data_IF_036903538183
#
_entry.id   IF_036903538183
#
_cell.length_a   1.000
_cell.length_b   1.000
_cell.length_c   1.000
_cell.angle_alpha   90.00
_cell.angle_beta   90.00
_cell.angle_gamma   90.00
#
_symmetry.space_group_name_H-M   'P 1'
#
loop_
_entity.id
_entity.type
_entity.pdbx_description
1 polymer ?
#
# COMPACT_ATOMS: atom_id res chain seq x y z
N UNK A 1 22.84 -13.70 0.13
CA UNK A 1 22.95 -12.07 0.37
C UNK A 1 22.10 -11.24 1.29
N UNK A 2 22.42 -10.50 2.28
CA UNK A 2 21.61 -10.15 2.77
C UNK A 2 20.25 -9.43 2.02
N UNK A 3 18.99 -9.27 2.75
CA UNK A 3 17.63 -9.49 2.37
C UNK A 3 18.00 -7.55 1.83
N UNK A 4 17.57 -7.23 1.06
CA UNK A 4 17.33 -5.70 0.59
C UNK A 4 15.85 -5.42 0.68
N UNK A 5 15.33 -5.90 1.44
CA UNK A 5 13.94 -5.46 2.10
C UNK A 5 14.55 -4.01 3.32
N UNK A 6 13.35 -3.33 2.77
CA UNK A 6 14.01 -2.08 4.30
C UNK A 6 12.49 -1.56 4.66
N UNK A 7 12.50 -1.20 5.95
CA UNK A 7 11.12 -0.40 6.25
C UNK A 7 11.96 0.51 7.19
N UNK A 8 11.69 1.91 7.04
CA UNK A 8 11.77 2.71 7.92
C UNK A 8 10.51 3.92 8.43
N UNK A 9 10.79 4.46 9.84
CA UNK A 9 9.64 5.26 9.96
C UNK A 9 10.65 6.60 10.61
N UNK A 10 9.82 7.45 9.88
CA UNK A 10 10.04 9.07 10.57
C UNK A 10 9.46 10.11 11.12
N UNK A 11 9.88 10.79 11.47
CA UNK A 11 8.86 11.80 12.18
C UNK A 11 9.05 13.00 11.59
N UNK A 12 8.42 14.10 11.33
CA UNK A 12 8.66 15.77 11.36
C UNK A 12 8.71 16.56 12.75
N UNK A 13 9.66 16.48 13.18
CA UNK A 13 10.21 17.15 14.31
C UNK A 13 9.05 18.31 14.65
N UNK A 14 8.91 18.43 16.03
CA UNK A 14 7.76 19.74 16.26
C UNK A 14 6.81 19.61 15.26
N UNK A 15 6.20 18.92 14.65
CA UNK A 15 4.79 18.62 14.19
C UNK A 15 4.35 17.41 14.53
N UNK A 16 2.90 17.27 14.13
CA UNK A 16 1.91 16.34 14.14
C UNK A 16 1.92 15.44 12.72
N UNK A 17 3.39 15.64 11.92
CA UNK A 17 3.17 14.55 10.47
C UNK A 17 4.04 13.78 10.86
N UNK A 18 4.11 12.38 10.59
CA UNK A 18 4.57 11.24 10.59
C UNK A 18 4.75 10.64 8.84
N UNK A 19 5.55 10.14 8.68
CA UNK A 19 6.23 8.91 7.81
C UNK A 19 7.04 7.93 7.58
N UNK A 20 6.71 6.78 6.96
CA UNK A 20 6.86 5.93 6.72
C UNK A 20 7.62 5.44 5.31
N UNK A 21 8.64 4.99 4.71
CA UNK A 21 8.97 4.72 3.56
C UNK A 21 8.86 2.83 3.49
N UNK A 22 9.03 2.26 2.56
CA UNK A 22 9.09 0.91 2.21
C UNK A 22 10.06 0.30 0.78
N UNK A 23 10.49 -0.58 0.80
CA UNK A 23 10.98 -1.03 -0.24
C UNK A 23 11.22 -2.61 -0.30
N UNK A 24 10.40 -3.42 -1.06
CA UNK A 24 10.79 -4.85 -1.21
C UNK A 24 10.98 -5.25 -2.29
N UNK A 25 12.03 -5.83 -2.17
CA UNK A 25 13.22 -6.73 -2.88
C UNK A 25 13.19 -8.20 -3.20
N UNK A 26 13.53 -8.84 -2.04
CA UNK A 26 13.76 -10.27 -1.65
C UNK A 26 12.26 -10.60 -1.60
N UNK A 27 11.53 -9.82 -0.65
CA UNK A 27 10.41 -10.74 -0.64
C UNK A 27 9.03 -10.24 -1.44
N UNK A 28 9.43 -9.53 -2.68
CA UNK A 28 8.65 -8.98 -3.43
C UNK A 28 8.68 -9.97 -4.83
N UNK A 29 10.36 -10.37 -4.79
CA UNK A 29 10.66 -11.14 -5.95
C UNK A 29 10.31 -12.70 -5.23
N UNK A 30 10.38 -13.09 -4.70
CA UNK A 30 9.84 -14.30 -3.88
C UNK A 30 8.00 -14.69 -4.20
N UNK A 31 7.89 -13.91 -3.93
CA UNK A 31 6.28 -13.92 -4.14
C UNK A 31 6.10 -13.99 -5.11
N UNK A 32 6.30 -12.85 -6.33
CA UNK A 32 5.87 -13.03 -7.77
C UNK A 32 7.06 -13.73 -8.68
N UNK A 33 7.49 -14.88 -8.22
CA UNK A 33 8.27 -16.07 -8.83
C UNK A 33 6.86 -17.23 -8.07
N UNK A 34 6.26 -17.35 -7.47
CA UNK A 34 5.20 -17.95 -7.06
C UNK A 34 4.20 -18.52 -8.36
N UNK A 35 3.80 -17.56 -9.36
CA UNK A 35 3.01 -17.95 -10.59
C UNK A 35 3.77 -16.65 -11.50
N UNK A 36 3.16 -17.52 -13.28
CA UNK A 36 3.62 -16.45 -14.12
C UNK A 36 3.15 -15.56 -14.37
N UNK A 37 2.81 -14.07 -12.92
CA UNK A 37 2.18 -12.97 -13.36
C UNK A 37 2.51 -12.01 -14.31
N UNK A 38 1.74 -11.49 -15.31
CA UNK A 38 1.91 -10.28 -16.24
C UNK A 38 2.35 -9.61 -15.82
N UNK A 39 2.81 -8.63 -15.91
CA UNK A 39 3.87 -7.23 -15.82
C UNK A 39 2.45 -6.39 -14.91
N UNK A 40 1.47 -5.97 -15.44
CA UNK A 40 0.54 -5.30 -14.63
C UNK A 40 0.22 -6.04 -13.91
N UNK A 41 -0.66 -7.05 -13.46
CA UNK A 41 -0.57 -7.82 -12.42
C UNK A 41 0.73 -8.10 -11.46
N UNK A 42 2.01 -8.13 -11.71
CA UNK A 42 3.35 -7.89 -11.11
C UNK A 42 3.02 -6.38 -10.16
N UNK A 43 2.95 -5.85 -11.21
CA UNK A 43 2.74 -4.35 -10.44
C UNK A 43 1.57 -3.65 -9.38
N UNK A 44 0.39 -3.94 -9.91
CA UNK A 44 -0.65 -4.01 -9.04
C UNK A 44 -0.24 -4.87 -7.19
N UNK A 45 0.44 -6.16 -7.61
CA UNK A 45 0.78 -7.05 -6.64
C UNK A 45 1.81 -6.40 -5.48
N UNK A 46 2.58 -5.69 -6.31
CA UNK A 46 3.50 -5.10 -5.88
C UNK A 46 3.10 -3.62 -5.32
N UNK A 47 2.69 -2.68 -5.56
CA UNK A 47 1.82 -2.04 -4.88
C UNK A 47 0.78 -1.94 -3.74
N UNK A 48 0.05 -3.27 -3.54
CA UNK A 48 -0.56 -3.84 -2.62
C UNK A 48 0.19 -4.14 -1.89
N UNK A 49 1.06 -5.13 -1.79
CA UNK A 49 2.38 -5.12 -1.01
C UNK A 49 2.87 -4.20 -0.01
N UNK A 50 3.75 -2.97 -1.15
CA UNK A 50 4.11 -1.61 -0.80
C UNK A 50 2.96 -0.94 0.79
N UNK A 51 1.57 -1.00 0.29
CA UNK A 51 0.99 -0.47 1.14
C UNK A 51 0.07 -1.64 2.12
N UNK A 52 0.08 -2.68 2.27
CA UNK A 52 0.14 -3.37 3.41
C UNK A 52 1.34 -2.97 4.24
N UNK A 53 2.39 -3.39 4.05
CA UNK A 53 3.48 -3.02 4.93
C UNK A 53 3.02 -1.43 5.47
N UNK A 54 3.06 -0.26 4.20
CA UNK A 54 2.95 0.80 4.86
C UNK A 54 1.98 0.89 6.07
N UNK A 55 0.98 0.25 5.55
CA UNK A 55 -0.18 0.72 6.55
C UNK A 55 -0.35 -0.41 8.02
N UNK A 56 0.03 -1.26 7.79
CA UNK A 56 0.83 -2.26 8.93
C UNK A 56 1.43 -1.34 9.70
N UNK A 57 2.42 -0.75 10.03
CA UNK A 57 2.98 0.45 10.66
C UNK A 57 2.46 1.20 11.40
N UNK A 58 0.60 1.53 10.94
CA UNK A 58 0.23 2.49 11.75
C UNK A 58 -0.49 2.00 12.77
N UNK A 59 -0.96 0.72 13.38
CA UNK A 59 -1.39 -0.27 13.69
C UNK A 59 -0.63 -0.39 15.26
N UNK A 60 -1.42 0.38 16.34
CA UNK A 60 -1.18 0.41 17.68
C UNK A 60 -0.56 -1.25 18.58
N UNK A 61 -0.58 -1.72 18.23
CA UNK A 61 -0.58 -3.62 18.69
C UNK A 61 -0.58 -4.20 17.38
N UNK A 62 -0.16 -5.71 18.26
CA UNK A 62 0.01 -6.52 17.61
C UNK A 62 -0.94 -7.53 16.74
N UNK A 63 -0.80 -7.77 15.79
CA UNK A 63 -2.07 -8.25 14.49
C UNK A 63 -1.34 -8.19 13.30
N UNK A 64 -2.27 -8.24 12.52
CA UNK A 64 -1.84 -8.30 10.94
C UNK A 64 -2.91 -7.25 9.96
N UNK A 65 -2.70 -7.16 8.78
CA UNK A 65 -2.94 -6.08 8.27
C UNK A 65 -3.12 -6.62 6.81
N UNK A 66 -4.36 -6.75 6.17
CA UNK A 66 -4.64 -7.40 5.10
C UNK A 66 -5.31 -6.66 4.28
N UNK A 67 -5.00 -6.28 2.85
CA UNK A 67 -5.88 -5.52 2.07
C UNK A 67 -6.36 -6.23 0.51
N UNK A 68 -7.69 -6.62 0.43
CA UNK A 68 -8.15 -7.43 -0.73
C UNK A 68 -9.24 -6.97 -1.38
N UNK A 69 -8.87 -7.13 -2.65
CA UNK A 69 -9.77 -6.45 -3.71
C UNK A 69 -10.42 -8.28 -4.31
N UNK A 70 -11.58 -7.64 -4.71
CA UNK A 70 -12.24 -9.20 -5.72
C UNK A 70 -13.25 -8.14 -6.36
N UNK A 71 -13.03 -8.73 -7.63
CA UNK A 71 -13.33 -8.12 -9.14
C UNK A 71 -13.78 -9.40 -10.28
N UNK A 72 -14.64 -8.28 -11.23
CA UNK A 72 -14.81 -8.70 -12.45
C UNK A 72 -14.08 -8.97 -13.38
N UNK A 73 -13.15 -8.34 -13.67
CA UNK A 73 -12.23 -8.17 -14.58
C UNK A 73 -11.13 -9.18 -14.56
N UNK A 74 -9.89 -8.64 -15.53
CA UNK A 74 -9.02 -10.00 -15.64
C UNK A 74 -8.30 -10.10 -14.73
N UNK A 75 -8.39 -9.58 -13.49
CA UNK A 75 -7.49 -10.10 -11.91
C UNK A 75 -9.15 -9.79 -10.90
N UNK A 76 -9.42 -11.68 -10.66
CA UNK A 76 -10.46 -11.55 -9.98
C UNK A 76 -10.49 -11.74 -8.56
N UNK A 77 -9.11 -11.80 -8.06
CA UNK A 77 -8.89 -11.84 -6.88
C UNK A 77 -7.16 -10.97 -6.26
N UNK A 78 -7.29 -9.63 -5.78
CA UNK A 78 -5.94 -9.15 -5.34
C UNK A 78 -5.72 -9.31 -3.41
N UNK A 79 -4.94 -10.15 -3.15
CA UNK A 79 -4.52 -10.22 -1.57
C UNK A 79 -3.25 -9.94 -0.95
N UNK A 80 -3.32 -8.81 -0.47
CA UNK A 80 -1.72 -8.45 -0.28
C UNK A 80 -2.01 -8.18 1.79
N UNK A 81 -1.03 -9.07 2.52
CA UNK A 81 -1.16 -8.76 4.05
C UNK A 81 0.19 -8.67 4.69
N UNK A 82 0.42 -7.77 5.74
CA UNK A 82 1.85 -7.84 6.25
C UNK A 82 0.97 -7.75 8.02
N UNK A 83 1.96 -8.76 8.84
CA UNK A 83 1.78 -8.80 10.18
C UNK A 83 2.60 -7.67 10.66
N UNK A 84 2.78 -7.05 11.88
CA UNK A 84 3.15 -6.13 12.42
C UNK A 84 4.54 -6.14 13.19
N UNK A 85 5.22 -7.83 12.34
CA UNK A 85 6.72 -8.32 12.68
C UNK A 85 7.20 -8.30 10.79
N UNK A 86 6.26 -7.71 10.42
CA UNK A 86 7.05 -7.28 8.60
C UNK A 86 7.28 -8.62 8.37
N UNK A 87 6.11 -9.97 8.43
CA UNK A 87 6.22 -10.76 7.51
C UNK A 87 4.83 -10.45 6.45
N UNK A 88 5.48 -10.23 4.82
CA UNK A 88 4.66 -9.88 3.85
C UNK A 88 4.18 -11.07 3.11
N UNK A 89 3.08 -11.49 3.10
CA UNK A 89 2.21 -12.44 2.05
C UNK A 89 0.90 -12.09 1.11
N UNK A 90 1.33 -12.33 -0.12
CA UNK A 90 0.42 -11.55 -1.26
C UNK A 90 0.03 -12.70 -2.34
N UNK A 91 -1.20 -12.29 -3.36
CA UNK A 91 -1.40 -13.48 -4.22
C UNK A 91 -2.68 -12.47 -4.93
N UNK A 92 -2.27 -12.82 -6.73
CA UNK A 92 -2.96 -12.50 -7.60
C UNK A 92 -3.36 -13.79 -8.20
N UNK A 93 -5.05 -13.35 -8.27
CA UNK A 93 -5.61 -14.70 -9.47
C UNK A 93 -5.98 -14.02 -10.61
N UNK A 94 -5.78 -14.17 -11.65
CA UNK A 94 -5.91 -13.57 -12.91
C UNK A 94 -6.16 -14.31 -14.06
N UNK A 95 -6.38 -14.05 -15.19
CA UNK A 95 -6.93 -14.91 -16.18
C UNK A 95 -6.17 -13.97 -17.43
N UNK A 96 -5.02 -14.73 -17.50
CA UNK A 96 -3.67 -14.87 -18.73
C UNK A 96 -3.79 -14.42 -19.99
N UNK A 97 -5.46 -15.14 -20.08
CA UNK A 97 -6.10 -14.65 -21.55
C UNK A 97 -6.66 -12.91 -21.84
N UNK A 98 -6.94 -12.45 -20.63
CA UNK A 98 -7.84 -11.57 -20.35
C UNK A 98 -6.71 -10.35 -20.56
N UNK A 99 -5.63 -10.65 -19.78
CA UNK A 99 -4.62 -9.48 -18.78
C UNK A 99 -4.16 -9.07 -20.61
N UNK A 100 -4.11 -7.59 -20.29
CA UNK A 100 -3.72 -6.71 -21.39
C UNK A 100 -2.91 -5.43 -20.64
N UNK A 101 -1.89 -4.44 -21.38
CA UNK A 101 -2.14 -2.96 -21.04
C UNK A 101 -3.21 -2.52 -19.86
N UNK A 102 -3.25 -2.62 -19.01
CA UNK A 102 -4.62 -2.22 -18.39
C UNK A 102 -4.42 -1.06 -17.56
N UNK A 103 -5.43 -0.36 -17.41
CA UNK A 103 -5.71 0.59 -15.97
C UNK A 103 -6.04 -0.23 -14.44
N UNK A 104 -6.09 0.14 -13.46
CA UNK A 104 -6.00 -0.36 -12.00
C UNK A 104 -7.61 -0.83 -11.95
N UNK A 105 -8.42 0.04 -12.86
CA UNK A 105 -10.07 -0.13 -12.79
C UNK A 105 -10.32 -0.75 -13.70
N UNK A 106 -10.08 -1.28 -14.87
CA UNK A 106 -9.62 -2.10 -15.77
C UNK A 106 -9.31 -3.44 -15.44
N UNK A 107 -8.50 -4.04 -15.02
CA UNK A 107 -7.95 -5.35 -14.26
C UNK A 107 -8.59 -5.60 -13.32
N UNK A 108 -8.96 -4.53 -12.28
CA UNK A 108 -10.01 -5.39 -11.33
C UNK A 108 -11.38 -5.60 -11.72
N UNK A 109 -11.85 -4.43 -12.65
CA UNK A 109 -12.76 -4.18 -12.81
C UNK A 109 -14.10 -3.76 -11.59
N UNK A 110 -15.33 -4.06 -12.08
CA UNK A 110 -16.60 -4.45 -10.89
C UNK A 110 -15.93 -5.35 -9.99
N UNK A 111 -16.02 -4.73 -8.42
CA UNK A 111 -15.78 -5.37 -7.51
C UNK A 111 -15.88 -4.25 -6.20
N UNK A 112 -15.62 -5.18 -5.48
CA UNK A 112 -15.42 -4.18 -3.84
C UNK A 112 -13.76 -5.02 -3.26
N UNK A 113 -13.40 -3.93 -2.90
CA UNK A 113 -12.45 -3.64 -2.08
C UNK A 113 -12.44 -3.50 -0.07
N UNK A 114 -11.28 -4.27 0.40
CA UNK A 114 -11.49 -4.68 1.83
C UNK A 114 -10.36 -4.17 2.39
N UNK A 115 -10.51 -3.74 3.29
CA UNK A 115 -8.98 -3.88 4.14
C UNK A 115 -9.47 -5.08 5.82
N UNK A 116 -8.48 -5.17 5.92
CA UNK A 116 -9.36 -6.49 7.56
C UNK A 116 -7.95 -6.33 8.21
N UNK A 117 -8.36 -5.96 9.66
CA UNK A 117 -7.20 -6.09 10.59
C UNK A 117 -7.53 -6.86 11.75
N UNK A 118 -6.78 -7.68 11.72
CA UNK A 118 -6.79 -8.95 12.28
C UNK A 118 -5.70 -8.79 14.04
N UNK A 119 -6.31 -8.23 15.09
CA UNK A 119 -5.46 -8.01 16.24
C UNK A 119 -4.83 -9.68 16.83
N UNK A 120 -3.77 -9.66 17.18
CA UNK A 120 -3.70 -10.71 18.48
C UNK A 120 -4.29 -11.48 19.57
N UNK A 121 -5.09 -9.64 20.22
CA UNK A 121 -6.23 -9.98 21.05
C UNK A 121 -7.16 -8.72 20.55
N UNK A 122 -8.08 -9.08 20.69
CA UNK A 122 -9.54 -8.37 20.61
C UNK A 122 -10.19 -9.34 19.56
N UNK A 123 -10.79 -7.61 18.47
CA UNK A 123 -12.20 -8.30 17.94
C UNK A 123 -11.34 -8.00 16.26
N UNK A 124 -11.61 -8.79 14.98
CA UNK A 124 -11.18 -8.21 13.97
C UNK A 124 -12.01 -7.21 13.24
N UNK A 125 -11.61 -6.24 12.96
CA UNK A 125 -12.05 -4.93 12.32
C UNK A 125 -11.80 -5.37 10.74
N UNK A 126 -13.34 -4.85 10.02
CA UNK A 126 -12.91 -4.90 8.08
C UNK A 126 -13.98 -3.45 7.73
N UNK A 127 -12.86 -2.91 7.43
CA UNK A 127 -13.53 -1.52 6.56
C UNK A 127 -13.72 -2.24 4.83
N UNK A 128 -14.75 -1.22 4.28
CA UNK A 128 -14.96 -1.51 2.74
C UNK A 128 -14.44 0.01 2.30
N UNK A 129 -12.84 -0.28 1.23
CA UNK A 129 -12.67 1.18 0.42
C UNK A 129 -13.38 1.51 -0.61
N UNK A 130 -13.76 1.95 -0.78
CA UNK A 130 -14.25 2.56 -1.91
C UNK A 130 -13.83 2.82 -3.45
N UNK A 131 -13.68 2.44 -4.25
CA UNK A 131 -13.31 2.10 -5.67
C UNK A 131 -13.75 3.67 -6.52
N UNK A 132 -13.32 4.64 -6.17
CA UNK A 132 -13.88 6.18 -6.72
C UNK A 132 -12.54 6.96 -7.62
N UNK A 133 -11.47 5.68 -7.03
CA UNK A 133 -10.31 6.63 -7.76
C UNK A 133 -9.51 5.53 -9.05
N UNK A 134 -8.55 6.35 -9.67
CA UNK A 134 -7.78 5.30 -10.47
C UNK A 134 -6.52 4.62 -9.95
N UNK A 135 -6.32 5.10 -8.84
CA UNK A 135 -5.12 4.05 -8.56
C UNK A 135 -5.45 3.31 -6.98
N UNK A 136 -4.75 2.52 -6.85
CA UNK A 136 -4.87 1.47 -5.75
C UNK A 136 -4.17 2.69 -4.66
N UNK A 137 -3.47 3.31 -4.52
CA UNK A 137 -2.90 4.98 -3.61
C UNK A 137 -4.19 5.41 -3.54
N UNK A 138 -5.03 5.90 -4.32
CA UNK A 138 -5.95 6.76 -4.55
C UNK A 138 -7.32 6.03 -3.16
N UNK A 139 -7.50 4.83 -3.78
CA UNK A 139 -8.38 4.21 -3.11
C UNK A 139 -8.56 4.28 -1.72
N UNK A 140 -6.91 3.63 -1.35
CA UNK A 140 -6.65 3.59 0.50
C UNK A 140 -6.57 5.07 0.62
N UNK A 141 -5.84 6.04 -0.05
CA UNK A 141 -6.15 7.62 0.70
C UNK A 141 -7.52 8.03 1.15
N UNK A 142 -8.74 7.86 0.51
CA UNK A 142 -9.65 7.75 0.18
C UNK A 142 -10.14 7.12 1.27
N UNK A 143 -10.49 5.90 1.76
CA UNK A 143 -10.28 5.14 2.64
C UNK A 143 -10.04 5.61 4.34
N UNK A 144 -8.66 6.20 4.28
CA UNK A 144 -8.14 6.47 5.54
C UNK A 144 -9.04 8.23 5.71
N UNK A 145 -9.41 8.56 4.59
CA UNK A 145 -9.76 9.94 4.87
C UNK A 145 -11.91 9.73 5.44
N UNK A 146 -12.04 8.89 4.76
CA UNK A 146 -13.54 8.68 5.17
C UNK A 146 -13.47 7.87 6.29
N UNK A 147 -13.41 6.99 6.75
CA UNK A 147 -13.14 5.65 7.75
C UNK A 147 -12.73 6.03 8.80
N UNK A 148 -11.08 6.84 8.98
CA UNK A 148 -10.45 6.95 9.85
C UNK A 148 -10.46 8.28 10.53
N UNK A 149 -10.63 8.73 9.19
CA UNK A 149 -10.61 10.74 9.33
C UNK A 149 -9.02 10.92 9.44
N UNK A 150 -8.15 10.21 8.92
CA UNK A 150 -6.75 10.85 8.63
C UNK A 150 -5.75 10.70 7.23
N UNK A 151 -5.90 12.04 7.39
CA UNK A 151 -5.45 12.88 5.76
C UNK A 151 -4.22 11.84 6.23
N UNK A 152 -3.91 11.16 5.12
CA UNK A 152 -3.13 10.06 4.55
C UNK A 152 -2.50 10.43 3.15
N UNK A 153 -1.48 10.19 2.83
CA UNK A 153 -0.91 9.95 1.06
C UNK A 153 0.40 9.03 0.99
N UNK A 154 -0.14 8.01 0.04
CA UNK A 154 0.17 7.13 -0.37
C UNK A 154 0.71 7.36 -1.65
N UNK A 155 2.26 7.10 -1.64
CA UNK A 155 2.98 6.85 -3.12
C UNK A 155 3.48 5.24 -3.25
N UNK A 156 3.14 4.90 -4.27
CA UNK A 156 2.87 3.24 -4.38
C UNK A 156 4.23 3.19 -5.47
N UNK A 157 4.48 2.91 -5.90
CA UNK A 157 5.47 1.77 -7.26
C UNK A 157 5.72 0.42 -7.10
N UNK A 158 5.92 -0.18 -8.26
CA UNK A 158 6.24 -1.61 -7.85
C UNK A 158 6.64 -1.77 -9.78
N UNK A 159 7.83 -2.47 -9.65
CA UNK A 159 8.35 -3.27 -11.41
C UNK A 159 8.79 -4.28 -11.26
N UNK A 160 9.68 -4.96 -12.61
CA UNK A 160 10.10 -6.25 -12.41
C UNK A 160 11.29 -7.01 -11.25
N UNK A 161 11.67 -5.80 -10.43
CA UNK A 161 12.74 -5.74 -9.59
C UNK A 161 12.61 -5.85 -8.15
N UNK A 162 11.45 -4.99 -7.48
CA UNK A 162 11.12 -4.10 -6.52
C UNK A 162 9.48 -3.61 -6.14
N UNK A 163 9.19 -3.64 -5.40
CA UNK A 163 7.87 -3.13 -4.87
C UNK A 163 8.51 -1.89 -3.68
N UNK A 164 7.94 -0.53 -3.71
CA UNK A 164 8.47 0.37 -2.90
C UNK A 164 7.03 1.44 -2.56
N UNK A 165 7.15 2.00 -1.30
CA UNK A 165 6.38 2.53 -0.92
C UNK A 165 6.77 4.03 -0.19
N UNK A 166 5.79 5.66 -0.39
CA UNK A 166 6.45 6.28 1.03
C UNK A 166 4.63 6.41 1.45
N UNK A 167 4.65 6.22 2.48
CA UNK A 167 3.24 7.01 3.02
C UNK A 167 3.42 8.22 4.36
N UNK A 168 2.63 8.92 4.15
CA UNK A 168 2.90 10.16 4.67
C UNK A 168 1.25 10.28 5.43
N UNK A 169 1.42 10.43 6.84
CA UNK A 169 0.39 10.89 7.82
C UNK A 169 0.43 11.59 8.72
N UNK A 170 -1.05 12.48 8.91
CA UNK A 170 -1.28 13.43 10.17
C UNK A 170 -1.54 12.57 11.17
N UNK A 171 -1.37 12.76 12.29
CA UNK A 171 -1.18 12.69 13.30
C UNK A 171 -2.64 13.21 14.72
N UNK A 172 -3.28 12.67 15.67
CA UNK A 172 -4.48 13.43 15.87
C UNK A 172 -4.25 14.20 16.54
N UNK A 173 -4.78 15.59 16.78
CA UNK A 173 -4.14 16.84 17.70
C UNK A 173 -3.33 17.89 16.64
N UNK A 174 -3.69 17.45 15.48
CA UNK A 174 -2.91 18.40 14.31
C UNK A 174 -3.43 20.06 14.49
N UNK A 175 -2.32 20.84 14.37
CA UNK A 175 -2.76 22.33 14.47
C UNK A 175 -2.97 23.45 13.00
N UNK A 176 -3.22 24.38 13.31
CA UNK A 176 -2.81 24.88 11.76
C UNK A 176 -1.72 25.17 11.27
N UNK A 177 -0.69 25.73 11.99
CA UNK A 177 0.78 25.45 11.55
C UNK A 177 0.89 23.90 11.08
N UNK A 178 0.56 22.57 11.21
CA UNK A 178 0.71 21.28 10.62
C UNK A 178 -0.26 21.11 9.46
N UNK A 179 -1.44 22.21 9.15
CA UNK A 179 -1.78 22.25 8.22
C UNK A 179 -1.05 22.88 7.28
N UNK A 180 -0.37 23.85 7.44
CA UNK A 180 0.73 24.51 5.75
C UNK A 180 2.15 23.49 5.93
N UNK A 181 2.43 22.71 7.13
CA UNK A 181 3.46 21.69 6.80
C UNK A 181 2.57 20.63 6.25
N UNK A 182 1.69 20.04 6.40
CA UNK A 182 1.36 19.01 5.73
C UNK A 182 1.31 19.42 3.85
N UNK A 183 0.90 20.39 3.98
CA UNK A 183 0.76 20.88 2.37
C UNK A 183 1.69 20.81 1.84
N UNK A 184 3.11 21.45 1.92
CA UNK A 184 4.68 21.28 1.39
C UNK A 184 4.70 19.98 1.24
N UNK A 185 4.61 19.33 2.91
CA UNK A 185 5.24 17.75 2.63
C UNK A 185 4.90 17.22 1.37
N UNK A 186 3.46 17.22 1.51
CA UNK A 186 2.83 16.70 0.33
C UNK A 186 3.42 17.41 -1.10
N UNK A 187 2.90 18.41 -1.56
CA UNK A 187 3.61 19.02 -2.51
C UNK A 187 5.07 18.46 -3.12
N UNK A 188 6.25 18.23 -1.96
CA UNK A 188 7.32 17.72 -1.96
C UNK A 188 7.41 15.98 -2.60
N UNK A 189 6.35 15.12 -1.49
CA UNK A 189 6.45 13.87 -1.74
C UNK A 189 5.61 13.36 -2.92
N UNK A 190 5.19 14.33 -3.71
CA UNK A 190 4.21 14.03 -4.94
C UNK A 190 4.94 14.66 -6.20
N UNK A 191 6.80 14.79 -5.91
CA UNK A 191 7.58 15.06 -6.92
C UNK A 191 8.80 13.46 -6.62
N UNK A 192 8.19 11.99 -5.94
CA UNK A 192 9.08 11.19 -5.96
C UNK A 192 8.98 10.21 -7.33
N UNK A 193 9.63 9.71 -7.73
CA UNK A 193 9.81 9.03 -8.95
C UNK A 193 10.07 7.82 -8.70
N UNK A 194 9.44 6.80 -9.58
CA UNK A 194 9.78 5.30 -9.22
C UNK A 194 10.69 4.84 -9.32
N UNK A 195 11.86 5.98 -10.02
CA UNK A 195 13.31 5.26 -9.81
C UNK A 195 13.99 5.05 -8.77
N UNK A 196 13.77 6.48 -8.08
CA UNK A 196 14.39 7.27 -6.67
C UNK A 196 13.80 6.11 -5.34
N UNK A 197 12.47 5.33 -5.59
CA UNK A 197 12.18 5.02 -4.49
C UNK A 197 12.47 3.59 -4.57
N UNK A 198 12.40 3.13 -5.88
CA UNK A 198 13.04 1.20 -6.20
C UNK A 198 14.51 1.32 -6.27
N UNK A 199 15.22 2.20 -5.87
CA UNK A 199 16.72 1.94 -6.20
C UNK A 199 17.51 2.52 -4.94
N UNK A 200 16.34 3.07 -4.08
CA UNK A 200 16.91 3.55 -2.42
C UNK A 200 17.35 2.69 -1.86
N UNK A 201 19.07 2.78 -1.20
CA UNK A 201 20.13 1.88 -0.58
C UNK A 201 19.93 2.58 1.08
#
# INVERSE_FOLDING_TARGET
MASRDQFQRFIFENSQVRGAWVRLNSSYQEITRQAPYPDPVKTLLGEALAASALMSSTLKFSGTLSIQAQGQGPVSTLMAECTHERYVRGIARFNEEAVREESFNELLGQGQMVITITPEQGHRYQGVVPREEDTLAGCLEAYFQHSEQLATSLILFADESASAGLLLQRMPGATEEDDDLWNRVNHLARTVQADELLNLE
#
